data_IF_719119757669
#
_entry.id   IF_719119757669
#
_cell.length_a   1.000
_cell.length_b   1.000
_cell.length_c   1.000
_cell.angle_alpha   90.00
_cell.angle_beta   90.00
_cell.angle_gamma   90.00
#
_symmetry.space_group_name_H-M   'P 1'
#
loop_
_entity.id
_entity.type
_entity.pdbx_description
1 polymer ?
#
# COMPACT_ATOMS: atom_id res chain seq x y z
N UNK A 1 23.96 5.35 11.85
CA UNK A 1 23.15 6.17 11.21
C UNK A 1 22.62 5.03 10.18
N UNK A 2 21.57 4.27 9.95
CA UNK A 2 21.48 3.32 9.17
C UNK A 2 20.82 4.60 8.03
N UNK A 3 21.52 3.84 6.56
CA UNK A 3 21.69 4.52 5.22
C UNK A 3 20.12 4.13 4.89
N UNK A 4 19.45 5.06 4.18
CA UNK A 4 18.44 5.01 4.08
C UNK A 4 18.78 4.90 2.07
N UNK A 5 18.24 3.67 1.78
CA UNK A 5 19.24 3.55 0.14
C UNK A 5 18.31 4.38 -0.49
N UNK A 6 19.27 4.53 -1.64
CA UNK A 6 18.97 5.87 -2.65
C UNK A 6 18.07 4.89 -3.56
N UNK A 7 17.09 6.26 -3.92
CA UNK A 7 15.89 6.16 -5.10
C UNK A 7 16.63 5.49 -6.40
N UNK A 8 16.41 4.69 -7.00
CA UNK A 8 17.02 3.83 -8.50
C UNK A 8 15.84 4.22 -9.53
N UNK A 9 16.29 4.70 -10.77
CA UNK A 9 16.14 4.71 -12.01
C UNK A 9 16.16 3.23 -12.20
N UNK A 10 14.92 2.91 -13.58
CA UNK A 10 14.84 1.77 -13.87
C UNK A 10 15.36 1.93 -15.49
N UNK A 11 15.84 1.52 -16.17
CA UNK A 11 17.01 1.70 -17.08
C UNK A 11 15.91 1.51 -18.73
N UNK A 12 14.99 0.67 -18.67
CA UNK A 12 14.28 -0.03 -19.91
C UNK A 12 13.02 0.67 -19.52
N UNK A 13 12.50 1.89 -18.29
CA UNK A 13 11.37 2.95 -18.61
C UNK A 13 11.38 3.82 -17.80
N UNK A 14 10.76 4.87 -18.13
CA UNK A 14 10.65 6.02 -17.29
C UNK A 14 9.73 5.93 -15.99
N UNK A 15 10.69 5.51 -15.23
CA UNK A 15 9.89 4.61 -13.77
C UNK A 15 11.02 4.87 -12.24
N UNK A 16 10.49 4.98 -11.37
CA UNK A 16 11.14 5.52 -10.18
C UNK A 16 11.19 3.89 -8.89
N UNK A 17 12.25 3.48 -8.74
CA UNK A 17 11.91 2.87 -7.64
C UNK A 17 12.31 3.70 -6.03
N UNK A 18 11.38 3.88 -4.98
CA UNK A 18 11.11 4.40 -3.69
C UNK A 18 11.76 3.10 -2.70
N UNK A 19 12.45 3.40 -1.93
CA UNK A 19 12.81 2.73 -0.80
C UNK A 19 12.29 2.92 0.52
N UNK A 20 11.38 1.86 0.92
CA UNK A 20 10.65 2.77 2.83
C UNK A 20 11.25 1.89 2.92
N UNK A 21 11.47 1.76 4.51
CA UNK A 21 11.67 1.27 5.94
C UNK A 21 10.34 0.48 6.56
N UNK A 22 10.15 -0.48 6.15
CA UNK A 22 8.61 -1.62 7.18
C UNK A 22 9.24 -2.55 7.71
N UNK A 23 8.22 -2.64 8.98
CA UNK A 23 8.58 -4.15 9.76
C UNK A 23 7.73 -5.09 8.78
N UNK A 24 8.73 -5.88 8.71
CA UNK A 24 8.62 -6.87 7.82
C UNK A 24 7.42 -8.10 8.45
N UNK A 25 7.66 -8.45 9.35
CA UNK A 25 6.59 -9.02 10.29
C UNK A 25 5.65 -8.51 10.82
N UNK A 26 5.16 -7.47 10.31
CA UNK A 26 3.96 -6.59 10.35
C UNK A 26 2.75 -6.48 9.06
N UNK A 27 3.76 -7.06 8.24
CA UNK A 27 3.22 -7.00 6.58
C UNK A 27 2.07 -8.13 6.37
N UNK A 28 0.90 -7.91 6.14
CA UNK A 28 0.16 -9.25 5.86
C UNK A 28 0.56 -9.72 4.58
N UNK A 29 1.04 -10.78 3.87
CA UNK A 29 1.67 -10.92 2.73
C UNK A 29 0.79 -12.65 2.25
N UNK A 30 0.90 -12.50 1.16
CA UNK A 30 0.45 -13.83 0.86
C UNK A 30 1.45 -14.45 -0.50
N UNK A 31 1.34 -15.45 -0.96
CA UNK A 31 2.05 -16.49 -1.49
C UNK A 31 1.86 -16.32 -3.31
N UNK A 32 2.03 -15.16 -3.85
CA UNK A 32 1.40 -15.17 -5.65
C UNK A 32 2.61 -16.32 -6.57
N UNK A 33 2.19 -16.37 -7.66
CA UNK A 33 2.81 -17.11 -8.81
C UNK A 33 2.63 -15.98 -9.64
N UNK A 34 4.41 -15.56 -10.21
CA UNK A 34 4.00 -14.50 -11.25
C UNK A 34 4.93 -15.43 -12.71
N UNK A 35 4.90 -15.06 -13.47
CA UNK A 35 6.19 -15.98 -14.42
C UNK A 35 7.44 -15.44 -14.46
N UNK A 36 8.08 -14.75 -13.18
CA UNK A 36 9.28 -14.81 -12.98
C UNK A 36 9.28 -15.65 -11.78
N UNK A 37 8.57 -16.62 -11.01
CA UNK A 37 8.59 -17.48 -9.87
C UNK A 37 7.69 -17.19 -9.25
N UNK A 38 7.70 -17.89 -8.13
CA UNK A 38 6.73 -18.21 -6.60
C UNK A 38 7.37 -16.70 -5.73
N UNK A 39 6.71 -15.78 -5.04
CA UNK A 39 7.24 -15.29 -4.07
C UNK A 39 5.75 -14.35 -3.38
N UNK A 40 6.07 -13.69 -2.65
CA UNK A 40 5.40 -12.47 -1.36
C UNK A 40 4.91 -11.65 -1.89
N UNK A 41 3.62 -11.36 -1.56
CA UNK A 41 3.29 -9.95 -2.41
C UNK A 41 2.74 -9.34 -0.84
N UNK A 42 2.11 -8.53 -0.93
CA UNK A 42 1.15 -7.80 -0.07
C UNK A 42 -0.09 -7.95 -0.39
N UNK A 43 -1.35 -8.56 0.72
CA UNK A 43 -2.71 -8.50 0.71
C UNK A 43 -2.78 -7.41 -0.45
N UNK A 44 -4.51 -7.56 -0.77
CA UNK A 44 -4.88 -6.69 -1.02
C UNK A 44 -5.45 -5.34 -0.07
N UNK A 45 -5.85 -6.21 1.20
CA UNK A 45 -5.99 -4.94 2.40
C UNK A 45 -4.71 -4.27 2.56
N UNK A 46 -3.36 -4.85 2.81
CA UNK A 46 -2.11 -4.03 3.64
C UNK A 46 -2.14 -3.65 1.92
N UNK A 47 -2.17 -3.87 0.99
CA UNK A 47 -1.50 -2.78 -0.03
C UNK A 47 -2.86 -1.50 -0.14
N UNK A 48 -3.69 -1.67 0.24
CA UNK A 48 -4.77 -0.74 0.37
C UNK A 48 -4.52 0.08 1.72
N UNK A 49 -4.07 -0.33 2.78
CA UNK A 49 -3.96 0.26 4.01
C UNK A 49 -2.70 1.00 3.66
N UNK A 50 -1.68 0.35 2.78
CA UNK A 50 -0.77 1.40 2.42
C UNK A 50 -0.41 2.48 1.61
N UNK A 51 -1.29 2.40 0.58
CA UNK A 51 -1.68 3.43 0.11
C UNK A 51 -2.51 4.76 0.32
N UNK A 52 -3.44 4.43 1.01
CA UNK A 52 -4.42 5.29 2.62
C UNK A 52 -3.31 6.20 3.70
N UNK A 53 -1.98 5.01 3.80
CA UNK A 53 -1.64 5.67 5.04
C UNK A 53 -0.02 6.93 4.43
N UNK A 54 -0.28 6.50 2.44
CA UNK A 54 0.97 7.33 2.51
C UNK A 54 0.50 7.78 0.79
N UNK A 55 -0.23 8.56 0.64
CA UNK A 55 -1.07 9.24 -0.74
C UNK A 55 -0.07 9.58 -1.62
N UNK A 56 1.26 10.36 -1.34
CA UNK A 56 1.32 11.20 -1.68
C UNK A 56 3.32 10.35 -2.18
N UNK A 57 3.07 9.11 -1.74
CA UNK A 57 4.14 8.30 -1.83
C UNK A 57 4.15 7.99 -3.59
N UNK A 58 5.38 8.46 -4.17
CA UNK A 58 5.78 8.42 -5.67
C UNK A 58 5.72 9.42 -6.20
N UNK A 59 4.86 10.50 -6.15
CA UNK A 59 4.39 11.92 -6.34
C UNK A 59 3.06 11.52 -7.44
N UNK A 60 2.82 10.69 -7.39
CA UNK A 60 1.30 10.49 -8.15
C UNK A 60 0.20 10.21 -7.41
N UNK A 61 -0.44 11.63 -6.65
CA UNK A 61 -1.29 11.36 -5.36
C UNK A 61 -2.82 10.43 -6.29
N UNK A 62 -2.77 11.65 -7.40
CA UNK A 62 -4.09 11.10 -8.39
C UNK A 62 -4.37 9.35 -8.84
N UNK A 63 -3.37 9.12 -9.09
CA UNK A 63 -3.19 7.34 -9.40
C UNK A 63 -3.76 6.64 -8.08
N UNK A 64 -2.67 7.15 -7.06
CA UNK A 64 -3.45 6.41 -5.46
C UNK A 64 -4.56 6.53 -5.03
N UNK A 65 -5.24 7.71 -5.66
CA UNK A 65 -6.81 7.66 -4.85
C UNK A 65 -7.50 6.88 -6.19
N UNK A 66 -7.15 6.95 -7.27
CA UNK A 66 -8.23 6.23 -8.05
C UNK A 66 -7.65 4.62 -8.25
N UNK A 67 -6.61 3.95 -7.33
CA UNK A 67 -6.41 2.88 -7.01
C UNK A 67 -7.25 2.40 -5.83
N UNK A 68 -7.12 3.53 -4.88
CA UNK A 68 -8.02 3.20 -3.51
C UNK A 68 -9.55 2.91 -3.58
N UNK A 69 -9.89 3.80 -4.74
CA UNK A 69 -11.40 3.96 -5.40
C UNK A 69 -11.37 2.49 -5.69
N UNK A 70 -10.73 1.98 -6.43
CA UNK A 70 -11.27 1.00 -7.19
C UNK A 70 -10.35 -0.59 -6.59
N UNK A 71 -9.87 -0.37 -5.38
CA UNK A 71 -9.77 -1.62 -4.03
C UNK A 71 -10.64 -2.05 -3.51
N UNK A 72 -11.22 -0.63 -2.84
CA UNK A 72 -12.05 -0.61 -1.41
C UNK A 72 -13.14 -1.51 -1.79
N UNK A 73 -13.85 -1.43 -2.73
CA UNK A 73 -15.01 -2.49 -2.71
C UNK A 73 -14.82 -4.01 -2.75
N UNK A 74 -13.49 -4.20 -2.95
CA UNK A 74 -13.21 -5.67 -3.31
C UNK A 74 -12.06 -6.19 -2.24
N UNK A 75 -12.23 -4.89 -0.68
CA UNK A 75 -11.54 -5.27 0.42
C UNK A 75 -12.52 -6.27 1.28
N UNK A 76 -11.90 -7.05 2.16
CA UNK A 76 -12.50 -7.40 2.92
C UNK A 76 -12.45 -6.12 4.18
N UNK A 77 -13.36 -5.96 4.83
CA UNK A 77 -13.30 -4.51 5.46
C UNK A 77 -12.86 -5.12 6.98
N UNK A 78 -13.26 -6.08 7.63
CA UNK A 78 -13.04 -6.55 8.66
C UNK A 78 -11.24 -6.44 8.86
N UNK A 79 -10.77 -7.58 8.23
CA UNK A 79 -9.33 -7.26 8.20
C UNK A 79 -8.56 -6.25 7.88
N UNK A 80 -8.99 -5.15 6.89
CA UNK A 80 -8.22 -4.18 6.45
C UNK A 80 -8.52 -2.84 8.06
N UNK A 81 -9.49 -3.16 9.11
CA UNK A 81 -9.67 -2.85 10.19
C UNK A 81 -8.98 -3.07 11.33
N UNK A 82 -8.85 -4.93 11.67
CA UNK A 82 -7.69 -5.02 12.26
C UNK A 82 -5.78 -4.72 11.80
N UNK A 83 -6.19 -4.63 10.33
CA UNK A 83 -4.41 -4.31 10.05
C UNK A 83 -4.31 -2.94 10.30
N UNK A 84 -5.26 -1.86 9.94
CA UNK A 84 -5.06 -0.69 10.71
C UNK A 84 -5.06 -0.21 12.20
N UNK A 85 -5.34 -1.05 12.82
CA UNK A 85 -5.59 -1.37 14.75
C UNK A 85 -3.89 -1.82 14.63
N UNK A 86 -3.47 -3.28 14.11
CA UNK A 86 -2.19 -3.43 13.80
C UNK A 86 -1.16 -2.73 13.93
N UNK A 87 -1.28 -2.08 12.86
CA UNK A 87 0.01 -1.32 12.46
C UNK A 87 -0.44 0.25 13.10
N UNK A 88 -1.46 0.43 13.57
CA UNK A 88 -1.81 2.43 13.99
C UNK A 88 -1.88 2.89 12.71
N UNK A 89 -2.80 2.77 11.99
CA UNK A 89 -3.12 3.49 10.69
C UNK A 89 -4.63 4.06 10.97
N UNK A 90 -5.61 3.39 11.77
CA UNK A 90 -6.99 3.74 12.35
C UNK A 90 -7.29 5.01 11.63
N UNK A 91 -6.83 6.50 11.81
CA UNK A 91 -6.86 7.53 11.80
C UNK A 91 -6.65 8.01 10.62
N UNK A 92 -6.29 7.20 9.64
CA UNK A 92 -5.96 7.02 8.06
C UNK A 92 -6.83 6.41 7.47
N UNK A 93 -7.06 5.67 8.10
CA UNK A 93 -8.61 4.58 7.57
C UNK A 93 -9.60 5.12 7.63
N UNK A 94 -10.19 5.79 8.71
CA UNK A 94 -11.10 6.40 9.43
C UNK A 94 -11.98 8.00 7.94
N UNK A 95 -10.07 8.75 8.08
CA UNK A 95 -10.28 9.95 7.32
C UNK A 95 -11.08 9.26 5.79
N UNK A 96 -9.96 8.30 5.34
CA UNK A 96 -10.27 8.14 3.98
C UNK A 96 -12.18 7.48 3.75
N UNK A 97 -12.57 6.53 4.64
CA UNK A 97 -13.54 6.00 4.50
C UNK A 97 -14.90 6.91 5.22
N UNK A 98 -14.56 8.45 5.39
CA UNK A 98 -15.23 9.39 5.86
C UNK A 98 -15.59 9.82 4.17
N UNK A 99 -14.30 10.08 3.73
CA UNK A 99 -14.40 10.59 2.34
C UNK A 99 -15.50 10.18 1.57
N UNK A 100 -15.20 8.60 1.45
CA UNK A 100 -15.81 7.57 0.33
C UNK A 100 -17.30 7.42 0.58
N UNK A 101 -17.96 7.72 1.81
CA UNK A 101 -19.05 7.25 2.13
C UNK A 101 -20.19 8.03 1.52
N UNK A 102 -19.65 9.79 0.57
CA UNK A 102 -20.25 10.31 0.19
C UNK A 102 -20.94 10.64 -1.07
N UNK A 103 -20.71 9.51 -1.66
CA UNK A 103 -20.81 9.67 -2.92
C UNK A 103 -22.10 8.29 -3.63
#
# INVERSE_FOLDING_TARGET
MQRHRRTLQLTDRNATILFVRRDVTRLDVQRHRTELGQGWVTSLEQTLLDLIARPELGDVPDATHEAIGALLPRADMILLRDLATQQRRRSALDHELSGHGQV
#
